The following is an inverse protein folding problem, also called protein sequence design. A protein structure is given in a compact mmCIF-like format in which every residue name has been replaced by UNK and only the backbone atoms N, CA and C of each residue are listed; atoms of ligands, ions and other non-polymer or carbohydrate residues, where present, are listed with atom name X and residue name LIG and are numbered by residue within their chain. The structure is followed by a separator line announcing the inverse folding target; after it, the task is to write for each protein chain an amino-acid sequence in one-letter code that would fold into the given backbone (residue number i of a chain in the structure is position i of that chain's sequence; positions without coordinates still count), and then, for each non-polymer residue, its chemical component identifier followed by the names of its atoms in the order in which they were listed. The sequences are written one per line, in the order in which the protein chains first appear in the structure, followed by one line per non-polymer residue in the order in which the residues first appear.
data_IF_843728170674
#
_entry.id   IF_843728170674
#
_cell.length_a   1.000
_cell.length_b   1.000
_cell.length_c   1.000
_cell.angle_alpha   90.00
_cell.angle_beta   90.00
_cell.angle_gamma   90.00
#
_symmetry.space_group_name_H-M   'P 1'
#
loop_
_entity.id
_entity.type
_entity.pdbx_description
1 polymer ?
#
# COMPACT_ATOMS: atom_id res chain seq x y z
N UNK A 1 -4.82 7.29 -17.31
CA UNK A 1 -5.49 8.50 -17.49
C UNK A 1 -5.11 9.90 -17.13
N UNK A 2 -5.55 10.63 -17.81
CA UNK A 2 -5.44 12.23 -17.16
C UNK A 2 -6.06 12.18 -16.08
N UNK A 3 -4.88 12.92 -14.98
CA UNK A 3 -5.22 13.09 -13.30
C UNK A 3 -5.80 14.13 -13.48
N UNK A 4 -7.37 14.37 -13.49
CA UNK A 4 -8.41 14.84 -13.57
C UNK A 4 -8.25 16.38 -12.43
N UNK A 5 -7.05 16.34 -11.32
CA UNK A 5 -7.78 17.08 -10.23
C UNK A 5 -5.61 16.70 -9.56
N UNK A 6 -5.41 17.30 -9.12
CA UNK A 6 -3.94 17.40 -8.60
C UNK A 6 -3.97 16.61 -7.57
N UNK A 7 -3.45 15.78 -6.92
CA UNK A 7 -2.70 15.51 -5.47
C UNK A 7 -2.00 15.82 -4.61
N UNK A 8 -1.87 15.21 -3.75
CA UNK A 8 -0.71 15.75 -2.59
C UNK A 8 -0.32 14.71 -2.07
N UNK A 9 1.13 14.44 -2.21
CA UNK A 9 1.00 13.12 -1.36
C UNK A 9 2.39 13.05 -0.35
N UNK A 10 2.30 13.07 1.20
CA UNK A 10 3.33 12.86 1.73
C UNK A 10 3.88 11.73 2.30
N UNK A 11 5.22 11.46 2.24
CA UNK A 11 5.34 10.12 2.74
C UNK A 11 6.46 10.36 4.03
N UNK A 12 6.19 9.55 5.03
CA UNK A 12 7.13 9.47 6.11
C UNK A 12 7.61 8.10 6.43
N UNK A 13 8.77 7.89 6.13
CA UNK A 13 9.53 6.63 6.58
C UNK A 13 9.78 6.38 8.13
N UNK A 14 9.02 5.83 8.28
CA UNK A 14 9.45 4.87 10.16
C UNK A 14 10.37 4.59 10.61
N UNK A 15 11.38 4.78 11.55
CA UNK A 15 12.27 3.71 11.84
C UNK A 15 12.12 2.19 12.50
N UNK A 16 12.68 1.31 12.09
CA UNK A 16 12.68 0.14 11.95
C UNK A 16 14.02 -0.64 12.26
N UNK A 17 13.59 -1.92 13.33
CA UNK A 17 14.84 -2.93 13.38
C UNK A 17 14.67 -3.51 12.27
N UNK A 18 14.56 -3.80 11.28
CA UNK A 18 14.30 -4.55 10.24
C UNK A 18 15.08 -3.89 9.45
N UNK A 19 16.32 -4.86 8.85
CA UNK A 19 17.30 -4.28 7.91
C UNK A 19 17.05 -4.57 6.45
N UNK A 20 15.74 -5.06 5.86
CA UNK A 20 15.40 -5.36 4.67
C UNK A 20 13.64 -5.20 4.48
N UNK A 21 13.13 -4.43 5.81
CA UNK A 21 12.29 -3.84 6.03
C UNK A 21 11.99 -2.49 5.61
N UNK A 22 10.89 -1.40 5.22
CA UNK A 22 10.40 -0.92 4.95
C UNK A 22 9.41 -0.18 5.86
N UNK A 23 8.82 0.70 6.49
CA UNK A 23 7.52 1.32 7.14
C UNK A 23 7.53 2.61 6.61
N UNK A 24 6.01 2.82 5.85
CA UNK A 24 5.83 4.34 4.98
C UNK A 24 4.39 4.24 5.95
N UNK A 25 4.34 5.63 6.44
CA UNK A 25 3.43 6.38 6.61
C UNK A 25 2.73 7.30 5.60
N UNK A 26 1.82 7.29 4.76
CA UNK A 26 1.33 7.93 3.39
C UNK A 26 -0.05 8.96 3.96
N UNK A 27 0.06 10.40 3.32
CA UNK A 27 -0.92 11.26 3.44
C UNK A 27 -1.41 11.38 2.17
N UNK A 28 -2.39 10.92 1.62
CA UNK A 28 -3.12 11.31 -0.06
C UNK A 28 -4.24 12.58 0.70
N UNK A 29 -3.63 13.71 -0.07
CA UNK A 29 -4.55 14.58 -0.55
C UNK A 29 -4.81 14.80 -1.52
N UNK A 30 -6.70 14.90 -1.69
CA UNK A 30 -7.03 15.34 -3.33
C UNK A 30 -8.41 16.49 -3.00
N UNK A 31 -8.30 17.78 -3.37
CA UNK A 31 -9.25 18.08 -2.91
C UNK A 31 -9.35 19.03 -1.58
N UNK A 32 -10.97 17.94 -0.96
CA UNK A 32 -11.02 18.11 0.29
C UNK A 32 -10.70 17.22 1.65
N UNK A 33 -10.63 15.28 0.45
CA UNK A 33 -10.70 14.61 1.32
C UNK A 33 -8.69 14.44 1.20
N UNK A 34 -8.98 13.98 2.46
CA UNK A 34 -7.04 13.43 2.64
C UNK A 34 -7.53 11.86 3.32
N UNK A 35 -6.89 11.04 2.46
CA UNK A 35 -6.56 9.47 3.38
C UNK A 35 -5.05 9.38 3.79
N UNK A 36 -4.95 8.63 4.88
CA UNK A 36 -3.66 8.00 5.40
C UNK A 36 -3.14 6.67 5.21
N UNK A 37 -2.44 5.71 5.17
CA UNK A 37 -2.03 4.54 5.39
C UNK A 37 -1.04 4.22 5.88
N UNK A 38 -0.42 3.27 6.60
CA UNK A 38 0.37 2.78 7.02
C UNK A 38 1.38 1.40 6.63
N UNK A 39 1.88 1.27 5.87
CA UNK A 39 2.45 0.22 5.48
C UNK A 39 3.62 0.03 5.41
N UNK A 40 3.97 -1.74 5.85
CA UNK A 40 5.18 -2.31 5.99
C UNK A 40 5.62 -3.04 4.17
N UNK A 41 6.58 -3.31 3.79
CA UNK A 41 7.02 -3.71 2.77
C UNK A 41 8.38 -4.95 3.83
N UNK A 42 8.68 -5.81 2.86
CA UNK A 42 9.65 -6.14 3.10
C UNK A 42 10.67 -6.96 1.82
N UNK A 43 11.90 -7.02 1.75
CA UNK A 43 12.54 -7.65 0.35
C UNK A 43 12.44 -9.17 0.99
N UNK A 44 11.67 -9.82 1.57
CA UNK A 44 12.05 -11.06 1.90
C UNK A 44 10.12 -11.71 2.10
N UNK A 45 9.71 -12.84 1.43
CA UNK A 45 8.53 -13.32 1.73
C UNK A 45 7.78 -13.10 2.87
N UNK A 46 8.36 -13.00 4.17
CA UNK A 46 7.94 -12.76 5.29
C UNK A 46 8.81 -12.14 6.35
N UNK A 47 8.56 -11.51 7.57
CA UNK A 47 9.15 -11.14 8.76
C UNK A 47 9.09 -12.37 9.69
N UNK A 48 9.94 -10.86 10.78
CA UNK A 48 9.46 -12.45 12.22
C UNK A 48 8.62 -11.68 12.84
N UNK A 49 7.93 -12.27 13.68
CA UNK A 49 6.62 -11.91 14.42
C UNK A 49 7.13 -10.41 15.39
N UNK A 50 8.27 -10.91 16.32
CA UNK A 50 8.86 -9.76 16.53
C UNK A 50 9.10 -8.15 15.80
N UNK A 51 8.93 -8.39 15.00
CA UNK A 51 8.28 -7.10 13.79
C UNK A 51 6.97 -6.83 13.66
N UNK A 52 6.45 -8.06 13.53
CA UNK A 52 4.90 -7.62 13.03
C UNK A 52 4.56 -6.77 14.57
N UNK A 53 4.65 -7.60 15.69
CA UNK A 53 4.42 -6.35 16.38
C UNK A 53 4.94 -5.13 16.88
N UNK A 54 6.44 -4.85 16.25
CA UNK A 54 6.88 -3.74 16.25
C UNK A 54 5.68 -2.57 15.90
N UNK A 55 5.25 -3.37 14.15
CA UNK A 55 4.32 -2.90 13.38
C UNK A 55 3.04 -2.31 14.29
N UNK A 56 2.82 -3.36 14.73
CA UNK A 56 1.44 -3.02 15.34
C UNK A 56 1.24 -2.46 16.55
N UNK A 57 1.91 -1.94 17.43
CA UNK A 57 2.39 -1.13 17.98
C UNK A 57 2.74 0.27 17.34
N UNK A 58 3.22 0.15 16.40
CA UNK A 58 3.44 1.66 15.54
C UNK A 58 1.66 1.92 15.15
N UNK A 59 0.79 1.26 14.57
CA UNK A 59 -0.55 1.13 13.84
C UNK A 59 -1.20 1.71 15.57
N UNK A 60 -1.36 1.13 16.55
CA UNK A 60 -1.90 1.35 18.30
C UNK A 60 -1.47 2.92 18.12
N UNK A 61 -0.21 3.53 18.42
CA UNK A 61 0.63 4.40 18.81
C UNK A 61 -0.53 5.79 17.41
N UNK A 62 -0.37 5.74 16.45
CA UNK A 62 -0.89 6.57 15.41
C UNK A 62 -2.70 6.47 14.91
N UNK A 63 -2.92 5.38 16.09
CA UNK A 63 -4.37 4.94 16.39
C UNK A 63 -5.60 5.00 15.33
N UNK A 64 -4.47 4.12 14.63
CA UNK A 64 -5.21 3.67 12.85
C UNK A 64 -5.79 2.01 13.77
N UNK A 65 -7.18 1.83 11.97
CA UNK A 65 -7.42 0.26 12.06
C UNK A 65 -6.72 -0.88 12.33
N UNK A 66 -6.61 -1.99 12.97
CA UNK A 66 -6.14 -3.34 12.72
C UNK A 66 -5.48 -3.21 11.97
N UNK A 67 -3.87 -3.60 10.82
CA UNK A 67 -3.54 -3.99 9.87
C UNK A 67 -4.60 -4.92 9.15
N UNK A 68 -4.40 -5.22 7.87
CA UNK A 68 -4.91 -6.04 6.89
C UNK A 68 -3.41 -6.74 6.65
N UNK A 69 -2.88 -7.75 6.80
CA UNK A 69 -2.24 -8.99 6.94
C UNK A 69 -2.39 -9.98 5.24
N UNK A 70 -1.28 -9.67 4.76
CA UNK A 70 -1.49 -10.37 3.33
C UNK A 70 -0.79 -11.79 3.59
N UNK A 71 -1.41 -12.67 3.29
CA UNK A 71 -1.07 -14.29 3.11
C UNK A 71 0.32 -14.18 2.26
N UNK A 72 1.22 -14.73 3.29
CA UNK A 72 2.93 -14.71 3.02
C UNK A 72 3.16 -15.67 1.64
N UNK A 73 2.33 -16.36 2.02
CA UNK A 73 2.20 -17.63 0.20
C UNK A 73 1.51 -17.48 -0.60
N UNK A 74 0.72 -16.51 -0.27
CA UNK A 74 0.09 -15.27 -1.61
C UNK A 74 0.50 -14.75 -2.62
N UNK A 75 1.58 -15.42 -3.88
CA UNK A 75 2.26 -14.37 -4.91
C UNK A 75 1.18 -13.18 -5.44
N UNK A 76 1.28 -11.91 -4.93
CA UNK A 76 0.79 -10.79 -5.93
C UNK A 76 0.99 -10.44 -6.96
N UNK A 77 1.81 -10.97 -7.80
CA UNK A 77 2.63 -10.96 -9.00
C UNK A 77 3.26 -12.03 -9.40
N UNK A 78 3.05 -13.12 -9.46
CA UNK A 78 3.68 -14.26 -9.76
C UNK A 78 4.61 -14.05 -11.90
N UNK A 79 5.67 -14.01 -11.41
CA UNK A 79 6.37 -13.93 -12.53
C UNK A 79 6.09 -14.61 -14.42
N UNK A 80 4.80 -15.42 -14.49
CA UNK A 80 4.38 -16.03 -15.78
C UNK A 80 2.90 -15.03 -15.86
N UNK A 81 2.90 -13.65 -15.05
CA UNK A 81 1.40 -13.28 -15.56
C UNK A 81 1.76 -12.05 -16.32
N UNK A 82 1.55 -11.78 -17.60
CA UNK A 82 1.41 -11.01 -18.78
C UNK A 82 1.74 -9.40 -17.90
N UNK A 83 2.31 -8.60 -18.26
CA UNK A 83 2.38 -7.15 -17.56
C UNK A 83 1.46 -6.42 -17.83
N UNK A 84 0.57 -6.97 -19.07
CA UNK A 84 -1.32 -6.13 -18.47
C UNK A 84 -1.80 -6.46 -17.58
N UNK A 85 -1.96 -7.43 -17.10
CA UNK A 85 -2.20 -8.03 -15.89
C UNK A 85 -2.07 -8.10 -14.64
N UNK A 86 -0.96 -7.93 -14.40
CA UNK A 86 -0.42 -7.70 -13.04
C UNK A 86 -0.93 -6.52 -12.79
N UNK A 87 -1.33 -5.57 -13.14
CA UNK A 87 -1.72 -4.49 -12.81
C UNK A 87 -3.55 -4.71 -11.96
N UNK A 88 -4.05 -6.14 -12.92
CA UNK A 88 -5.25 -6.11 -12.10
C UNK A 88 -5.03 -6.97 -11.01
N UNK A 89 -4.04 -7.49 -10.52
CA UNK A 89 -4.05 -8.38 -9.66
C UNK A 89 -4.18 -7.42 -8.21
N UNK A 90 -3.21 -6.23 -8.29
CA UNK A 90 -2.95 -5.40 -7.60
C UNK A 90 -4.30 -4.38 -7.29
N UNK A 91 -5.60 -4.64 -8.06
CA UNK A 91 -6.08 -3.75 -7.71
C UNK A 91 -7.52 -4.51 -6.26
N UNK A 92 -6.94 -5.77 -6.40
CA UNK A 92 -7.75 -6.27 -5.46
C UNK A 92 -7.23 -5.59 -4.15
N UNK A 93 -5.89 -5.70 -3.92
CA UNK A 93 -5.08 -5.25 -2.73
C UNK A 93 -5.38 -3.59 -2.29
N UNK A 94 -5.57 -2.87 -3.38
CA UNK A 94 -5.56 -1.40 -3.57
C UNK A 94 -7.59 -1.31 -3.09
N UNK A 95 -7.98 -2.07 -3.39
CA UNK A 95 -9.35 -2.03 -3.07
C UNK A 95 -9.65 -1.53 -1.71
N UNK A 96 -9.00 -2.61 -1.21
CA UNK A 96 -8.61 -2.89 0.72
C UNK A 96 -8.57 -2.10 0.93
N UNK A 97 -7.53 -0.92 0.64
CA UNK A 97 -6.99 0.41 0.73
C UNK A 97 -7.87 1.32 1.07
N UNK A 98 -9.39 1.16 -0.26
CA UNK A 98 -9.63 2.44 -0.35
C UNK A 98 -11.34 2.63 -0.25
N UNK A 99 -11.24 2.96 1.68
CA UNK A 99 -12.30 3.39 1.81
C UNK A 99 -13.39 4.30 1.26
N UNK A 100 -13.91 4.13 -0.08
CA UNK A 100 -15.21 4.23 -0.62
C UNK A 100 -15.02 5.76 -1.74
N UNK A 101 -13.56 6.12 -1.92
CA UNK A 101 -13.83 7.04 -2.21
C UNK A 101 -12.66 7.40 -4.10
N UNK A 102 -11.36 6.87 -3.56
CA UNK A 102 -10.38 6.87 -4.29
C UNK A 102 -10.47 5.64 -5.45
N UNK A 103 -11.01 4.72 -5.61
CA UNK A 103 -11.38 3.35 -6.05
C UNK A 103 -11.10 3.84 -7.78
N UNK A 104 -11.55 4.83 -7.93
CA UNK A 104 -11.45 5.54 -9.37
C UNK A 104 -9.95 5.91 -10.07
N UNK A 105 -9.32 5.82 -9.44
CA UNK A 105 -8.33 7.10 -9.77
C UNK A 105 -6.57 6.21 -9.23
N UNK A 106 -7.04 5.09 -8.83
CA UNK A 106 -5.62 4.48 -9.03
C UNK A 106 -5.15 3.59 -10.18
N UNK A 107 -6.78 2.68 -10.24
CA UNK A 107 -6.94 1.78 -11.09
C UNK A 107 -6.57 2.49 -12.61
N UNK A 108 -6.62 3.41 -12.96
CA UNK A 108 -6.50 4.26 -14.44
C UNK A 108 -5.25 5.21 -14.21
N UNK A 109 -4.67 4.70 -13.17
CA UNK A 109 -3.04 5.44 -12.92
C UNK A 109 -2.41 4.19 -13.25
N UNK A 110 -2.11 3.15 -12.80
CA UNK A 110 -1.60 2.43 -13.60
C UNK A 110 -1.82 1.36 -15.07
N UNK A 111 -3.21 1.67 -15.72
CA UNK A 111 -3.47 1.56 -16.58
C UNK A 111 -2.76 2.11 -17.57
N UNK A 112 -2.07 3.08 -17.69
CA UNK A 112 -1.51 4.15 -18.13
C UNK A 112 -0.17 4.37 -18.57
N UNK A 113 0.57 3.65 -17.30
CA UNK A 113 2.32 3.21 -17.36
C UNK A 113 2.37 2.26 -18.18
N UNK A 114 1.42 1.66 -18.67
CA UNK A 114 1.86 0.16 -18.90
C UNK A 114 1.65 -0.07 -20.59
N UNK A 115 1.17 1.03 -20.95
CA UNK A 115 0.47 1.46 -22.49
C UNK A 115 1.59 2.52 -23.20
#
# INVERSE_FOLDING_TARGET
MVIEQPFYLREVYLPTDCSDCLVVYEEVSSGRDTFTSLMLFSKRQSVSPDFVEMFKAQVECLRMPSPIMIDTDYEICPDNIAPSEGISALNSLLEAKMGHRVAKLLDAFFDAFVN
#
